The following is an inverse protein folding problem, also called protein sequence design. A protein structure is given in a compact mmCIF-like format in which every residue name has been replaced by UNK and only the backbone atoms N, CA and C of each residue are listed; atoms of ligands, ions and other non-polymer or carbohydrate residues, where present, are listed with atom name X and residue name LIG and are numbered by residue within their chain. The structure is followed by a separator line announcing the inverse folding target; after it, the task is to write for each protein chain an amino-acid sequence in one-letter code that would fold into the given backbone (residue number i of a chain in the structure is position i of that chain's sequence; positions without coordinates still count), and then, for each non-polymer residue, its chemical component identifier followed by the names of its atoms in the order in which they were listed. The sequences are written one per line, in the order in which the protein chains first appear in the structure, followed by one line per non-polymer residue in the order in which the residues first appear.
data_IF_299246075792
#
_entry.id   IF_299246075792
#
_cell.length_a   1.000
_cell.length_b   1.000
_cell.length_c   1.000
_cell.angle_alpha   90.00
_cell.angle_beta   90.00
_cell.angle_gamma   90.00
#
_symmetry.space_group_name_H-M   'P 1'
#
loop_
_entity.id
_entity.type
_entity.pdbx_description
1 polymer ?
#
# COMPACT_ATOMS: atom_id res chain seq x y z
N UNK A 1 -13.11 -3.56 -16.53
CA UNK A 1 -11.74 -3.86 -15.56
C UNK A 1 -12.29 -2.87 -14.22
N UNK A 2 -12.67 -1.74 -14.55
CA UNK A 2 -13.47 -0.39 -13.51
C UNK A 2 -14.13 -1.22 -12.73
N UNK A 3 -15.14 -2.01 -13.30
CA UNK A 3 -16.14 -2.77 -12.22
C UNK A 3 -16.45 -3.66 -11.91
N UNK A 4 -15.09 -4.55 -11.67
CA UNK A 4 -14.65 -5.61 -11.18
C UNK A 4 -14.74 -5.49 -9.41
N UNK A 5 -16.00 -5.91 -8.78
CA UNK A 5 -15.64 -5.60 -7.22
C UNK A 5 -14.70 -6.63 -6.77
N UNK A 6 -13.77 -7.96 -7.01
CA UNK A 6 -13.11 -8.47 -6.43
C UNK A 6 -11.48 -7.48 -6.92
N UNK A 7 -11.15 -7.04 -7.77
CA UNK A 7 -10.24 -6.61 -8.02
C UNK A 7 -10.38 -4.71 -7.48
N UNK A 8 -11.38 -4.33 -7.51
CA UNK A 8 -11.49 -3.07 -6.63
C UNK A 8 -11.12 -3.41 -4.80
N UNK A 9 -11.75 -4.50 -4.56
CA UNK A 9 -11.35 -4.41 -2.73
C UNK A 9 -10.01 -5.10 -2.55
N UNK A 10 -9.37 -6.08 -3.87
CA UNK A 10 -7.96 -6.21 -3.72
C UNK A 10 -6.99 -4.97 -3.68
N UNK A 11 -7.30 -4.24 -4.53
CA UNK A 11 -6.68 -2.67 -5.16
C UNK A 11 -6.53 -2.11 -3.28
N UNK A 12 -7.75 -1.77 -3.36
CA UNK A 12 -8.01 -0.92 -1.72
C UNK A 12 -7.03 -1.25 -0.69
N UNK A 13 -7.36 -3.20 -0.29
CA UNK A 13 -6.93 -3.57 0.28
C UNK A 13 -5.54 -4.03 0.81
N UNK A 14 -5.09 -4.15 -0.42
CA UNK A 14 -3.65 -4.88 -0.39
C UNK A 14 -2.43 -3.89 -0.14
N UNK A 15 -2.46 -2.91 -0.71
CA UNK A 15 -1.79 -1.58 -0.16
C UNK A 15 -1.75 -1.45 1.42
N UNK A 16 -2.31 -1.24 2.01
CA UNK A 16 -2.63 -1.37 3.47
C UNK A 16 -2.37 -2.71 4.32
N UNK A 17 -2.65 -3.56 4.01
CA UNK A 17 -1.98 -5.00 4.36
C UNK A 17 -0.58 -5.32 4.18
N UNK A 18 -0.24 -5.03 3.29
CA UNK A 18 1.14 -4.90 2.51
C UNK A 18 1.77 -4.26 3.67
N UNK A 19 1.77 -2.88 3.91
CA UNK A 19 2.08 -2.42 4.53
C UNK A 19 2.12 -2.72 6.09
N UNK A 20 1.19 -2.89 6.85
CA UNK A 20 1.39 -3.62 7.95
C UNK A 20 1.98 -4.82 8.44
N UNK A 21 2.10 -6.01 7.24
CA UNK A 21 2.52 -6.79 7.09
C UNK A 21 4.23 -6.43 7.29
N UNK A 22 5.03 -5.46 6.21
CA UNK A 22 6.17 -5.04 6.51
C UNK A 22 6.23 -4.41 7.91
N UNK A 23 5.79 -3.32 7.88
CA UNK A 23 6.18 -2.79 9.32
C UNK A 23 5.60 -3.68 10.56
N UNK A 24 5.02 -4.63 10.66
CA UNK A 24 4.92 -5.34 11.96
C UNK A 24 6.53 -6.64 11.82
N UNK A 25 7.09 -6.80 10.26
CA UNK A 25 8.66 -7.49 10.05
C UNK A 25 9.72 -6.69 10.11
N UNK A 26 9.41 -5.69 10.11
CA UNK A 26 10.54 -4.40 10.98
C UNK A 26 10.74 -4.43 11.83
N UNK A 27 9.40 -4.22 12.68
CA UNK A 27 9.57 -4.41 14.28
C UNK A 27 10.10 -4.97 14.70
N UNK A 28 9.98 -6.25 14.47
CA UNK A 28 10.57 -7.89 14.66
C UNK A 28 11.96 -7.78 14.28
N UNK A 29 12.42 -7.02 13.15
CA UNK A 29 13.61 -6.99 12.67
C UNK A 29 14.43 -5.95 13.35
N UNK A 30 14.20 -5.05 13.83
CA UNK A 30 14.61 -3.92 14.61
C UNK A 30 14.65 -4.67 16.06
N UNK A 31 13.46 -5.53 16.84
CA UNK A 31 14.28 -6.26 17.95
C UNK A 31 15.07 -7.05 18.01
N UNK A 32 14.75 -7.90 16.97
CA UNK A 32 16.10 -8.91 16.90
C UNK A 32 17.20 -8.61 16.72
N UNK A 33 17.23 -7.44 16.33
CA UNK A 33 18.95 -6.78 16.03
C UNK A 33 19.51 -6.18 17.73
N UNK A 34 18.49 -5.34 17.97
CA UNK A 34 18.54 -5.09 19.63
C UNK A 34 19.19 -6.59 20.46
N UNK A 35 18.54 -7.17 20.64
CA UNK A 35 18.91 -8.36 21.40
C UNK A 35 20.36 -9.10 21.09
N UNK A 36 20.41 -9.27 20.14
CA UNK A 36 21.81 -9.77 19.42
C UNK A 36 22.59 -8.97 19.70
N UNK A 37 22.97 -7.31 20.06
CA UNK A 37 23.72 -6.45 19.61
C UNK A 37 24.48 -6.42 21.36
N UNK A 38 23.05 -6.72 22.37
CA UNK A 38 23.40 -7.14 23.54
C UNK A 38 24.14 -8.64 24.01
N UNK A 39 24.25 -9.34 22.95
CA UNK A 39 24.70 -10.40 23.36
C UNK A 39 26.70 -10.32 22.94
N UNK A 40 26.72 -9.28 22.13
CA UNK A 40 27.78 -9.01 21.58
C UNK A 40 29.36 -8.80 22.36
N UNK A 41 28.35 -7.79 23.58
CA UNK A 41 29.40 -6.80 24.79
C UNK A 41 30.07 -8.16 25.08
N UNK A 42 30.15 -9.27 25.17
CA UNK A 42 30.39 -10.58 25.88
C UNK A 42 31.85 -10.98 25.40
N UNK A 43 31.85 -11.16 23.85
CA UNK A 43 32.75 -12.28 23.05
C UNK A 43 33.70 -11.62 21.56
N UNK A 44 34.67 -10.97 21.63
CA UNK A 44 35.59 -10.38 20.72
C UNK A 44 35.62 -11.09 19.44
N UNK A 45 35.80 -12.60 19.44
CA UNK A 45 35.85 -13.34 18.58
C UNK A 45 34.63 -13.22 17.42
N UNK A 46 33.43 -12.83 17.76
CA UNK A 46 31.93 -12.84 16.50
C UNK A 46 32.36 -11.66 15.98
N UNK A 47 33.30 -11.11 15.94
CA UNK A 47 33.00 -9.33 15.25
C UNK A 47 33.94 -9.65 13.50
N UNK A 48 34.09 -10.87 13.53
CA UNK A 48 34.39 -11.26 11.91
C UNK A 48 33.57 -11.74 10.84
N UNK A 49 32.58 -11.99 11.40
CA UNK A 49 31.99 -12.90 10.52
C UNK A 49 30.35 -11.26 10.40
N UNK A 50 30.75 -10.96 9.00
CA UNK A 50 29.49 -10.21 8.47
C UNK A 50 28.18 -10.68 8.64
N UNK A 51 27.45 -10.55 9.51
CA UNK A 51 25.74 -11.69 9.74
C UNK A 51 25.45 -11.81 8.22
N UNK A 52 25.45 -12.58 7.54
CA UNK A 52 25.07 -13.15 6.32
C UNK A 52 23.33 -13.28 6.47
N UNK A 53 22.71 -13.72 7.83
CA UNK A 53 21.45 -13.29 8.30
C UNK A 53 20.92 -12.33 8.09
N UNK A 54 21.60 -10.98 8.36
CA UNK A 54 21.23 -9.52 8.08
C UNK A 54 20.60 -9.09 6.73
N UNK A 55 22.12 -9.37 5.97
CA UNK A 55 21.84 -9.14 4.61
C UNK A 55 20.97 -10.16 3.79
N UNK A 56 20.48 -11.01 4.14
CA UNK A 56 19.38 -12.23 3.78
C UNK A 56 18.26 -11.11 3.90
N UNK A 57 17.86 -10.79 5.36
CA UNK A 57 16.69 -10.11 5.71
C UNK A 57 16.42 -8.76 5.11
N UNK A 58 17.82 -8.19 4.70
CA UNK A 58 17.31 -7.00 4.31
C UNK A 58 16.98 -7.14 2.45
N UNK A 59 17.77 -8.20 1.81
CA UNK A 59 17.23 -8.27 0.49
C UNK A 59 15.43 -8.64 0.22
N UNK A 60 15.36 -9.98 1.81
CA UNK A 60 13.79 -10.02 1.79
C UNK A 60 13.18 -8.22 1.96
N UNK A 61 13.31 -7.93 2.30
CA UNK A 61 12.32 -6.45 3.19
C UNK A 61 12.16 -5.47 1.95
N UNK A 62 13.69 -5.13 0.98
CA UNK A 62 14.18 -5.07 -0.33
C UNK A 62 12.98 -5.45 -1.45
N UNK A 63 12.96 -6.48 -1.62
CA UNK A 63 11.84 -7.28 -2.62
C UNK A 63 10.44 -6.84 -1.85
N UNK A 64 9.99 -7.24 -0.65
CA UNK A 64 8.88 -7.04 -0.39
C UNK A 64 8.08 -5.61 -0.72
N UNK A 65 8.88 -4.52 -0.35
CA UNK A 65 8.76 -3.08 -0.29
C UNK A 65 8.47 -2.71 -1.77
N UNK A 66 9.36 -3.27 -3.13
CA UNK A 66 9.09 -3.24 -4.58
C UNK A 66 8.03 -3.46 -4.59
N UNK A 67 7.50 -4.92 -4.11
CA UNK A 67 6.63 -5.73 -4.81
C UNK A 67 5.21 -4.50 -4.37
N UNK A 68 4.82 -4.20 -3.42
CA UNK A 68 3.91 -3.36 -2.28
C UNK A 68 4.07 -1.94 -2.93
N UNK A 69 4.86 -1.56 -3.67
CA UNK A 69 5.11 -0.12 -4.07
C UNK A 69 4.71 0.02 -5.37
N UNK A 70 4.78 -1.29 -6.48
CA UNK A 70 4.32 -0.92 -7.32
C UNK A 70 2.84 -1.36 -7.35
N UNK A 71 2.72 -2.60 -6.53
CA UNK A 71 0.94 -2.57 -6.17
C UNK A 71 0.05 -1.47 -5.94
N UNK A 72 0.74 -0.98 -4.61
CA UNK A 72 0.64 0.95 -4.58
C UNK A 72 0.06 1.64 -5.87
N UNK A 73 1.04 2.27 -6.68
CA UNK A 73 1.06 2.24 -7.76
C UNK A 73 0.04 2.21 -8.64
N UNK A 74 -0.33 1.02 -8.71
CA UNK A 74 -1.29 0.32 -9.71
C UNK A 74 -2.36 0.50 -8.78
N UNK A 75 -2.81 0.05 -7.30
CA UNK A 75 -3.41 0.65 -6.68
C UNK A 75 -4.23 2.15 -7.02
N UNK A 76 -3.32 3.12 -6.94
CA UNK A 76 -3.70 5.22 -7.37
C UNK A 76 -3.94 4.92 -8.83
N UNK A 77 -3.27 4.48 -9.78
CA UNK A 77 -3.49 4.74 -10.83
C UNK A 77 -4.95 4.04 -11.26
N UNK A 78 -5.40 2.98 -10.52
CA UNK A 78 -6.96 2.54 -10.64
C UNK A 78 -8.39 3.29 -10.39
N UNK A 79 -7.85 4.31 -8.33
CA UNK A 79 -8.40 4.81 -8.07
C UNK A 79 -8.81 5.77 -8.48
N UNK A 80 -7.75 6.72 -9.25
CA UNK A 80 -7.39 7.88 -10.30
C UNK A 80 -8.65 8.12 -11.42
N UNK A 81 -8.20 6.82 -12.20
CA UNK A 81 -9.35 6.63 -13.32
C UNK A 81 -10.62 6.30 -13.17
N UNK A 82 -10.91 5.50 -11.88
CA UNK A 82 -12.47 5.12 -11.32
C UNK A 82 -13.18 6.82 -10.97
N UNK A 83 -12.11 7.44 -10.54
CA UNK A 83 -12.62 8.93 -9.90
C UNK A 83 -13.23 9.23 -10.82
N UNK A 84 -12.20 9.70 -12.19
CA UNK A 84 -12.19 10.39 -13.28
C UNK A 84 -13.33 10.26 -14.34
N UNK A 85 -13.88 8.86 -14.21
CA UNK A 85 -14.62 8.14 -15.07
C UNK A 85 -16.24 7.77 -13.98
N UNK A 86 -15.96 8.27 -13.16
CA UNK A 86 -17.49 8.08 -12.16
C UNK A 86 -18.53 9.23 -12.75
N UNK A 87 -19.77 8.53 -13.25
CA UNK A 87 -21.25 9.70 -13.67
C UNK A 87 -21.36 10.49 -12.38
N UNK A 88 -21.32 10.13 -10.87
CA UNK A 88 -21.65 10.31 -9.53
C UNK A 88 -20.80 12.39 -9.42
N UNK A 89 -19.88 12.32 -10.54
CA UNK A 89 -19.52 13.75 -10.45
C UNK A 89 -19.37 14.42 -11.29
N UNK A 90 -20.24 14.28 -12.45
CA UNK A 90 -20.30 14.64 -13.51
C UNK A 90 -21.58 15.76 -13.98
N UNK A 91 -22.55 15.86 -13.47
CA UNK A 91 -23.45 16.92 -13.25
C UNK A 91 -23.66 17.67 -12.15
N UNK A 92 -23.09 17.52 -10.80
CA UNK A 92 -23.47 18.56 -10.00
C UNK A 92 -22.39 18.49 -8.80
N UNK A 93 -21.20 17.98 -9.22
CA UNK A 93 -20.41 17.76 -8.04
C UNK A 93 -18.65 17.72 -8.52
N UNK A 94 -18.45 18.61 -9.55
CA UNK A 94 -17.09 18.46 -10.26
C UNK A 94 -15.76 18.78 -9.11
N UNK A 95 -16.14 19.37 -8.11
CA UNK A 95 -15.65 20.08 -7.19
C UNK A 95 -15.23 18.61 -6.27
N UNK A 96 -16.08 18.10 -6.25
CA UNK A 96 -15.80 16.12 -5.27
C UNK A 96 -14.74 15.60 -6.24
N UNK A 97 -15.09 15.57 -7.55
CA UNK A 97 -14.29 14.64 -8.38
C UNK A 97 -12.76 15.45 -7.63
N UNK A 98 -12.07 16.24 -8.15
CA UNK A 98 -11.27 16.84 -7.45
C UNK A 98 -10.52 16.39 -5.99
N UNK A 99 -11.65 16.82 -4.97
CA UNK A 99 -11.10 16.22 -3.46
C UNK A 99 -10.78 14.98 -3.47
N UNK A 100 -11.89 13.93 -4.16
CA UNK A 100 -11.59 12.66 -4.13
C UNK A 100 -9.90 12.63 -4.87
N UNK A 101 -9.55 12.65 -6.19
CA UNK A 101 -8.18 12.44 -6.35
C UNK A 101 -7.02 13.31 -5.80
N UNK A 102 -7.42 14.29 -5.29
CA UNK A 102 -6.29 14.94 -3.78
C UNK A 102 -6.25 13.66 -2.63
N UNK A 103 -7.40 13.28 -2.53
CA UNK A 103 -7.25 12.41 -1.27
C UNK A 103 -6.58 11.51 -1.66
N UNK A 104 -6.78 10.81 -2.68
CA UNK A 104 -6.48 9.42 -3.11
C UNK A 104 -4.37 9.71 -3.44
N UNK A 105 -4.10 10.92 -3.55
CA UNK A 105 -3.34 10.99 -4.44
C UNK A 105 -1.64 11.19 -2.72
N UNK A 106 -2.71 12.26 -2.13
CA UNK A 106 -1.79 12.29 -0.68
C UNK A 106 -1.65 11.49 0.40
N UNK A 107 -3.05 10.96 0.87
CA UNK A 107 -3.47 10.10 1.51
C UNK A 107 -3.00 7.85 0.82
N UNK A 108 -2.57 7.99 -0.76
CA UNK A 108 -2.60 6.54 -1.03
C UNK A 108 -3.23 5.95 -0.83
N UNK A 109 -3.08 4.70 -0.09
CA UNK A 109 -3.57 3.83 0.22
C UNK A 109 -4.79 3.72 1.33
N UNK A 110 -4.43 4.46 2.03
CA UNK A 110 -6.14 4.82 2.76
C UNK A 110 -6.89 5.52 1.71
N UNK A 111 -6.33 6.42 1.00
CA UNK A 111 -7.07 7.30 0.24
C UNK A 111 -8.04 6.53 -0.65
N UNK A 112 -7.68 5.66 -1.35
CA UNK A 112 -8.03 4.67 -2.12
C UNK A 112 -8.98 3.79 -1.29
N UNK A 113 -8.80 2.92 -0.04
CA UNK A 113 -9.69 2.51 0.56
C UNK A 113 -10.85 3.19 1.12
N UNK A 114 -10.65 4.61 1.83
CA UNK A 114 -11.86 5.29 1.90
C UNK A 114 -12.83 5.53 0.82
N UNK A 115 -11.83 5.79 -0.31
CA UNK A 115 -13.25 5.98 -1.42
C UNK A 115 -13.38 4.66 -1.91
N UNK A 116 -13.02 3.59 -2.17
CA UNK A 116 -13.72 2.29 -2.14
C UNK A 116 -14.85 1.97 -1.38
N UNK A 117 -14.92 1.97 0.16
CA UNK A 117 -15.88 1.69 1.03
C UNK A 117 -16.89 3.26 0.33
N UNK A 118 -16.56 4.00 0.59
CA UNK A 118 -17.72 5.48 0.77
C UNK A 118 -18.37 5.96 -0.76
N UNK A 119 -17.65 5.67 -1.68
CA UNK A 119 -18.15 5.72 -3.37
C UNK A 119 -18.41 4.94 -3.93
N UNK A 120 -17.49 3.98 -3.77
CA UNK A 120 -17.86 2.42 -4.75
C UNK A 120 -18.98 1.56 -4.50
N UNK A 121 -18.47 1.06 -2.97
CA UNK A 121 -19.47 0.10 -2.04
C UNK A 121 -20.74 0.65 -2.20
N UNK A 122 -21.05 2.10 -1.11
CA UNK A 122 -21.89 2.94 -0.51
C UNK A 122 -22.82 2.85 -1.59
N UNK A 123 -22.44 3.73 -2.95
CA UNK A 123 -23.27 4.44 -3.92
C UNK A 123 -23.35 3.54 -5.23
N UNK A 124 -22.54 2.18 -5.32
CA UNK A 124 -22.70 1.34 -6.25
C UNK A 124 -22.55 1.94 -8.19
N UNK A 125 -21.39 3.45 -7.57
CA UNK A 125 -20.88 4.13 -8.62
C UNK A 125 -20.55 2.55 -9.98
N UNK A 126 -21.04 2.87 -10.92
CA UNK A 126 -20.61 2.24 -12.05
C UNK A 126 -19.37 3.23 -13.47
N UNK A 127 -18.82 3.07 -13.14
CA UNK A 127 -17.92 4.21 -14.33
C UNK A 127 -18.58 3.62 -15.57
N UNK A 128 -18.84 4.88 -16.52
CA UNK A 128 -18.90 4.62 -18.00
C UNK A 128 -17.81 4.72 -18.51
N UNK A 129 -17.05 3.94 -19.76
CA UNK A 129 -16.69 3.92 -20.77
C UNK A 129 -17.16 3.83 -22.17
N UNK A 130 -17.25 5.51 -22.67
CA UNK A 130 -17.50 5.15 -24.03
C UNK A 130 -16.78 4.56 -25.10
N UNK A 131 -17.35 3.61 -25.30
CA UNK A 131 -16.32 2.89 -26.62
C UNK A 131 -16.02 3.79 -27.30
#
# INVERSE_FOLDING_TARGET
MLNNSKLQAFLAIAPILLFALIFVGYMVFVFSMITQAENFDGNAEVANETPMELFVGFGFFFVMIMLTALISIFSLIYYILHVTKNPNFETDNSNMRIVWILIILFANGLGGFIYWLAEIKSKNSRPYISN
#
